data_IF_826611687297
#
_entry.id   IF_826611687297
#
_cell.length_a   1.000
_cell.length_b   1.000
_cell.length_c   1.000
_cell.angle_alpha   90.00
_cell.angle_beta   90.00
_cell.angle_gamma   90.00
#
_symmetry.space_group_name_H-M   'P 1'
#
loop_
_entity.id
_entity.type
_entity.pdbx_description
1 polymer ?
#
# COMPACT_ATOMS: atom_id res chain seq x y z
N UNK A 1 -37.93 6.30 -33.29
CA UNK A 1 -37.07 5.04 -33.65
C UNK A 1 -36.37 5.86 -34.51
N UNK A 2 -34.74 5.85 -33.87
CA UNK A 2 -33.55 6.35 -34.53
C UNK A 2 -33.33 5.18 -35.50
N UNK A 3 -33.24 5.74 -36.62
CA UNK A 3 -33.05 5.20 -37.75
C UNK A 3 -31.19 4.38 -37.69
N UNK A 4 -30.90 3.44 -38.08
CA UNK A 4 -29.72 2.75 -37.86
C UNK A 4 -28.73 3.26 -39.25
N UNK A 5 -28.42 4.71 -39.46
CA UNK A 5 -27.45 4.57 -40.03
C UNK A 5 -25.94 4.13 -39.93
N UNK A 6 -25.23 3.47 -40.90
CA UNK A 6 -24.02 3.13 -41.03
C UNK A 6 -23.52 1.81 -40.04
N UNK A 7 -22.48 1.12 -40.54
CA UNK A 7 -21.75 0.09 -40.06
C UNK A 7 -21.03 0.69 -39.44
N UNK A 8 -20.80 1.76 -38.54
CA UNK A 8 -20.08 2.07 -37.70
C UNK A 8 -20.27 2.79 -36.79
N UNK A 9 -18.88 2.04 -35.48
CA UNK A 9 -19.64 2.29 -34.13
C UNK A 9 -19.47 3.28 -33.49
N UNK A 10 -20.44 4.05 -32.56
CA UNK A 10 -20.73 5.41 -32.41
C UNK A 10 -19.25 5.92 -31.73
N UNK A 11 -18.64 7.15 -32.78
CA UNK A 11 -17.26 7.23 -32.57
C UNK A 11 -16.99 8.03 -31.18
N UNK A 12 -17.73 8.53 -30.40
CA UNK A 12 -17.95 9.20 -29.06
C UNK A 12 -18.10 8.63 -28.15
N UNK A 13 -18.58 6.97 -28.12
CA UNK A 13 -19.22 5.54 -27.22
C UNK A 13 -18.42 5.98 -26.08
N UNK A 14 -16.70 6.08 -26.13
CA UNK A 14 -15.22 6.57 -25.55
C UNK A 14 -15.47 7.70 -24.49
N UNK A 15 -16.63 8.86 -24.93
CA UNK A 15 -16.57 10.17 -24.48
C UNK A 15 -17.51 9.95 -23.06
N UNK A 16 -18.15 8.99 -23.05
CA UNK A 16 -19.25 8.68 -21.63
C UNK A 16 -18.51 8.17 -21.06
N UNK A 17 -17.53 7.30 -20.77
CA UNK A 17 -16.64 6.59 -20.33
C UNK A 17 -15.24 7.55 -19.31
N UNK A 18 -15.40 8.48 -20.13
CA UNK A 18 -14.63 9.73 -19.20
C UNK A 18 -15.38 10.79 -18.65
N UNK A 19 -17.00 11.05 -18.79
CA UNK A 19 -17.80 11.63 -18.43
C UNK A 19 -18.04 11.39 -16.98
N UNK A 20 -18.57 10.11 -16.86
CA UNK A 20 -19.18 9.42 -16.11
C UNK A 20 -18.65 9.65 -14.60
N UNK A 21 -17.13 10.00 -14.78
CA UNK A 21 -16.13 10.06 -13.59
C UNK A 21 -15.94 11.53 -13.30
N UNK A 22 -16.50 12.34 -13.88
CA UNK A 22 -16.14 14.08 -13.54
C UNK A 22 -17.33 13.98 -12.52
N UNK A 23 -16.29 14.75 -11.56
CA UNK A 23 -16.99 14.95 -10.02
C UNK A 23 -18.09 15.85 -9.95
N UNK A 24 -18.30 17.03 -11.12
CA UNK A 24 -19.86 17.59 -11.69
C UNK A 24 -21.31 16.49 -11.74
N UNK A 25 -20.79 15.15 -12.20
CA UNK A 25 -22.07 14.29 -12.56
C UNK A 25 -21.90 13.44 -11.40
N UNK A 26 -20.46 12.81 -10.69
CA UNK A 26 -21.36 12.22 -9.42
C UNK A 26 -21.61 12.78 -7.97
N UNK A 27 -21.90 14.12 -8.13
CA UNK A 27 -22.29 14.86 -7.02
C UNK A 27 -23.98 14.70 -6.60
N UNK A 28 -24.11 13.98 -5.81
CA UNK A 28 -25.79 13.42 -5.12
C UNK A 28 -26.64 14.85 -5.00
N UNK A 29 -25.84 15.84 -4.94
CA UNK A 29 -26.74 17.26 -5.36
C UNK A 29 -27.79 17.39 -5.84
N UNK A 30 -27.82 16.84 -7.01
CA UNK A 30 -28.80 17.10 -8.51
C UNK A 30 -29.82 16.34 -8.19
N UNK A 31 -29.63 15.07 -7.10
CA UNK A 31 -31.14 14.18 -6.79
C UNK A 31 -31.87 14.96 -5.12
N UNK A 32 -31.55 16.02 -4.69
CA UNK A 32 -32.52 16.34 -3.91
C UNK A 32 -33.08 17.80 -4.74
N UNK A 33 -33.77 17.71 -4.75
CA UNK A 33 -35.49 18.34 -5.00
C UNK A 33 -36.39 17.80 -4.26
N UNK A 34 -36.84 18.95 -3.48
CA UNK A 34 -37.85 18.99 -2.75
C UNK A 34 -38.45 18.54 -1.55
N UNK A 35 -38.33 19.50 -0.62
CA UNK A 35 -39.41 19.80 0.34
C UNK A 35 -38.93 20.17 1.28
N UNK A 36 -38.86 22.34 0.94
CA UNK A 36 -38.95 22.96 1.46
C UNK A 36 -40.33 23.27 2.68
N UNK A 37 -40.46 23.30 4.15
CA UNK A 37 -41.08 24.24 5.05
C UNK A 37 -40.70 23.92 6.45
N UNK A 38 -40.53 25.55 7.06
CA UNK A 38 -40.49 25.52 8.28
C UNK A 38 -39.03 26.04 8.74
N UNK A 39 -37.85 27.00 8.89
CA UNK A 39 -37.95 27.43 9.99
C UNK A 39 -38.97 27.59 11.07
N UNK A 40 -38.54 27.44 12.40
CA UNK A 40 -39.11 27.96 13.39
C UNK A 40 -38.08 27.83 14.32
N UNK A 41 -37.39 28.99 14.26
CA UNK A 41 -36.71 30.05 15.57
C UNK A 41 -37.30 29.60 16.79
N UNK A 42 -37.24 29.18 18.02
CA UNK A 42 -37.57 30.10 18.67
C UNK A 42 -36.38 29.20 20.20
N UNK A 43 -35.47 30.03 20.33
CA UNK A 43 -34.43 30.26 21.16
C UNK A 43 -35.37 30.54 22.88
N UNK A 44 -35.01 29.88 23.74
CA UNK A 44 -36.02 29.55 25.49
C UNK A 44 -35.12 28.28 25.69
N UNK A 45 -34.53 28.17 26.59
CA UNK A 45 -33.79 27.93 27.74
C UNK A 45 -34.80 28.30 28.88
N UNK A 46 -35.20 27.19 29.84
CA UNK A 46 -35.35 27.34 31.35
C UNK A 46 -34.93 26.13 31.74
N UNK A 47 -34.33 25.13 32.28
CA UNK A 47 -34.26 24.62 33.17
C UNK A 47 -34.88 25.16 34.27
N UNK A 48 -35.85 24.46 35.77
CA UNK A 48 -35.89 24.23 36.79
C UNK A 48 -36.95 23.22 37.39
N UNK A 49 -36.08 22.28 38.29
CA UNK A 49 -37.06 21.88 38.94
C UNK A 49 -38.08 21.69 40.41
N UNK A 50 -38.40 20.59 40.26
CA UNK A 50 -38.73 20.21 41.84
C UNK A 50 -39.72 20.69 42.62
N UNK A 51 -41.23 20.05 43.16
CA UNK A 51 -41.78 19.46 44.21
C UNK A 51 -42.90 19.88 44.91
N UNK A 52 -43.14 19.30 45.66
CA UNK A 52 -44.60 19.08 45.73
C UNK A 52 -45.50 19.46 47.02
N UNK A 53 -46.81 19.03 46.87
CA UNK A 53 -47.62 18.67 48.11
C UNK A 53 -49.15 18.77 48.10
N UNK A 54 -50.27 18.00 48.38
CA UNK A 54 -50.14 16.67 48.80
C UNK A 54 -51.53 16.40 49.07
N UNK A 55 -51.99 15.48 50.05
CA UNK A 55 -53.03 15.18 50.79
C UNK A 55 -54.03 14.33 49.39
N UNK A 56 -53.94 12.50 49.68
CA UNK A 56 -55.18 12.12 50.18
C UNK A 56 -56.23 11.68 50.14
N UNK A 57 -57.23 10.78 49.12
CA UNK A 57 -58.11 10.04 49.78
C UNK A 57 -57.79 8.60 49.46
N UNK A 58 -57.53 7.75 50.93
CA UNK A 58 -57.94 6.59 50.95
C UNK A 58 -59.00 5.46 49.93
N UNK A 59 -57.63 4.63 50.03
CA UNK A 59 -57.87 2.65 49.99
C UNK A 59 -59.02 2.29 49.50
N UNK A 60 -59.01 1.23 49.05
CA UNK A 60 -59.41 0.16 48.99
C UNK A 60 -59.06 -0.98 47.92
N UNK A 61 -58.60 -2.44 48.06
CA UNK A 61 -57.97 -3.03 47.38
C UNK A 61 -59.13 -3.81 46.29
N UNK A 62 -58.50 -4.66 45.77
CA UNK A 62 -59.33 -5.75 44.95
C UNK A 62 -58.43 -7.06 43.88
N UNK A 63 -57.86 -6.87 44.26
CA UNK A 63 -56.96 -8.41 43.46
C UNK A 63 -58.52 -9.16 43.00
N UNK A 64 -58.92 -9.34 41.93
CA UNK A 64 -60.10 -10.19 41.56
C UNK A 64 -59.67 -11.30 40.17
N UNK A 65 -59.46 -12.45 39.88
CA UNK A 65 -59.21 -12.68 39.47
C UNK A 65 -59.89 -13.31 37.79
N UNK A 66 -59.22 -13.74 36.94
CA UNK A 66 -59.76 -14.46 36.21
C UNK A 66 -60.78 -14.22 35.03
N UNK A 67 -60.57 -13.46 33.85
CA UNK A 67 -60.83 -13.92 32.45
C UNK A 67 -60.20 -13.68 31.23
N UNK A 68 -60.53 -15.00 30.78
CA UNK A 68 -59.83 -14.27 29.29
C UNK A 68 -60.23 -12.99 28.18
N UNK A 69 -59.59 -12.26 28.96
CA UNK A 69 -59.66 -10.89 28.28
C UNK A 69 -59.39 -10.58 26.91
N UNK A 70 -60.04 -10.12 26.18
CA UNK A 70 -59.89 -9.51 24.81
C UNK A 70 -58.82 -8.07 25.30
N UNK A 71 -57.38 -8.39 25.22
CA UNK A 71 -56.63 -7.47 25.68
C UNK A 71 -56.95 -6.41 24.34
N UNK A 72 -56.93 -4.89 25.30
CA UNK A 72 -57.13 -3.43 24.10
C UNK A 72 -56.23 -3.81 23.02
N UNK A 73 -56.67 -3.42 22.23
CA UNK A 73 -55.95 -3.33 20.72
C UNK A 73 -55.28 -2.11 20.82
N UNK A 74 -53.34 -2.49 20.86
CA UNK A 74 -52.56 -1.19 21.38
C UNK A 74 -53.15 0.49 20.33
N UNK A 75 -52.83 1.24 21.59
CA UNK A 75 -53.19 2.58 20.77
C UNK A 75 -52.58 3.32 19.97
N UNK A 76 -53.42 3.76 18.42
CA UNK A 76 -52.59 3.80 18.08
C UNK A 76 -51.36 5.21 17.78
N UNK A 77 -51.04 5.27 19.09
CA UNK A 77 -50.18 5.99 19.20
C UNK A 77 -48.89 5.22 19.52
N UNK A 78 -49.19 4.10 20.05
CA UNK A 78 -48.00 2.87 20.42
C UNK A 78 -47.25 2.47 19.27
N UNK A 79 -48.79 1.72 18.28
CA UNK A 79 -48.11 1.05 16.96
C UNK A 79 -47.52 2.51 16.49
N UNK A 80 -47.76 3.44 16.14
CA UNK A 80 -47.12 4.61 15.56
C UNK A 80 -45.11 4.34 15.90
N UNK A 81 -45.45 4.67 17.04
CA UNK A 81 -44.39 4.36 17.57
C UNK A 81 -43.34 3.22 17.68
N UNK A 82 -44.00 1.98 17.97
CA UNK A 82 -43.04 0.41 16.87
C UNK A 82 -42.62 0.73 15.95
N UNK A 83 -43.70 0.99 14.83
CA UNK A 83 -43.19 1.52 13.17
C UNK A 83 -42.14 2.02 13.11
N UNK A 84 -41.98 3.56 13.58
CA UNK A 84 -40.74 4.46 13.49
C UNK A 84 -39.27 3.71 14.09
N UNK A 85 -39.73 3.17 15.44
CA UNK A 85 -38.27 2.22 15.99
C UNK A 85 -37.82 1.15 14.94
N UNK A 86 -39.11 0.06 14.25
CA UNK A 86 -38.62 -0.59 13.84
C UNK A 86 -37.84 -0.15 12.04
N UNK A 87 -38.12 1.02 11.74
CA UNK A 87 -37.90 1.46 10.49
C UNK A 87 -36.63 2.19 10.90
N UNK A 88 -36.00 2.85 12.29
CA UNK A 88 -34.66 2.96 12.89
C UNK A 88 -33.39 1.94 12.74
N UNK A 89 -34.10 1.04 13.61
CA UNK A 89 -33.35 -0.22 13.48
C UNK A 89 -32.96 -1.24 12.63
N UNK A 90 -33.64 -1.23 11.77
CA UNK A 90 -33.63 -1.62 10.40
C UNK A 90 -32.06 -0.80 9.46
N UNK A 91 -32.33 0.90 9.45
CA UNK A 91 -31.56 1.95 9.46
C UNK A 91 -29.91 1.73 9.79
N UNK A 92 -30.58 1.45 11.19
CA UNK A 92 -29.03 1.29 12.13
C UNK A 92 -28.18 -0.50 11.69
N UNK A 93 -28.88 -1.25 11.36
CA UNK A 93 -28.67 -2.75 10.99
C UNK A 93 -27.73 -2.66 9.52
N UNK A 94 -28.45 -2.03 8.77
CA UNK A 94 -28.05 -1.38 7.34
C UNK A 94 -26.75 -0.82 7.45
N UNK A 95 -26.39 0.22 8.16
CA UNK A 95 -25.37 1.15 8.24
C UNK A 95 -24.00 0.32 8.93
N UNK A 96 -24.41 -0.80 10.02
CA UNK A 96 -23.56 -1.41 10.68
C UNK A 96 -22.77 -2.48 9.60
N UNK A 97 -24.01 -3.08 8.70
CA UNK A 97 -23.52 -4.26 8.11
C UNK A 97 -22.32 -3.42 6.76
N UNK A 98 -22.87 -1.88 6.38
CA UNK A 98 -21.57 -1.16 5.21
C UNK A 98 -20.77 -0.54 6.16
N UNK A 99 -20.24 -0.89 7.25
CA UNK A 99 -19.08 -0.46 7.78
C UNK A 99 -18.41 -1.77 8.18
N UNK A 100 -19.09 -3.05 8.70
CA UNK A 100 -18.43 -3.62 8.55
C UNK A 100 -17.78 -4.46 7.17
N UNK A 101 -18.62 -4.49 6.27
CA UNK A 101 -18.65 -4.57 4.57
C UNK A 101 -16.92 -3.77 4.42
N UNK A 102 -17.46 -2.74 4.92
CA UNK A 102 -15.81 -1.73 4.56
C UNK A 102 -14.64 -1.53 5.00
N UNK A 103 -14.88 -2.02 6.64
CA UNK A 103 -13.78 -3.16 7.04
C UNK A 103 -12.65 -4.02 7.17
N UNK A 104 -13.85 -5.10 5.99
CA UNK A 104 -13.20 -6.39 5.86
C UNK A 104 -12.31 -5.88 4.62
N UNK A 105 -12.91 -5.14 3.34
CA UNK A 105 -12.15 -4.38 2.28
C UNK A 105 -11.21 -4.00 2.60
N UNK A 106 -10.61 -3.20 3.84
CA UNK A 106 -10.02 -2.48 3.70
C UNK A 106 -8.91 -3.33 4.41
N UNK A 107 -8.96 -4.46 5.24
CA UNK A 107 -8.33 -5.27 6.06
C UNK A 107 -7.63 -6.55 4.86
N UNK A 108 -8.59 -6.89 3.47
CA UNK A 108 -7.90 -7.28 2.42
C UNK A 108 -7.27 -6.53 1.99
N UNK A 109 -7.31 -5.25 1.57
CA UNK A 109 -6.61 -3.79 0.86
C UNK A 109 -4.91 -4.23 1.04
N UNK A 110 -5.09 -3.87 2.72
CA UNK A 110 -4.15 -4.13 3.84
C UNK A 110 -2.89 -5.44 3.77
N UNK A 111 -3.82 -6.62 3.92
CA UNK A 111 -2.86 -7.29 3.77
C UNK A 111 -2.34 -7.80 2.30
N UNK A 112 -3.20 -7.74 0.97
CA UNK A 112 -2.89 -7.81 0.11
C UNK A 112 -1.38 -7.29 -0.65
N UNK A 113 -1.22 -5.32 -0.09
CA UNK A 113 -0.30 -4.54 0.04
C UNK A 113 0.76 -5.24 0.98
N UNK A 114 0.63 -6.01 1.81
CA UNK A 114 1.82 -6.31 2.89
C UNK A 114 2.52 -7.25 1.97
N UNK A 115 1.81 -8.26 1.22
CA UNK A 115 2.26 -9.14 0.79
C UNK A 115 3.02 -8.81 -0.46
N UNK A 116 2.55 -7.82 -0.88
CA UNK A 116 3.16 -7.36 -2.65
C UNK A 116 4.39 -6.16 -1.88
N UNK A 117 4.38 -5.74 -0.56
CA UNK A 117 5.26 -4.97 -0.01
C UNK A 117 6.64 -5.94 0.36
N UNK A 118 6.29 -7.15 0.82
CA UNK A 118 7.41 -8.41 1.39
C UNK A 118 7.92 -8.63 -0.27
N UNK A 119 6.99 -8.92 -1.48
CA UNK A 119 7.85 -9.60 -2.26
C UNK A 119 8.32 -8.71 -2.92
N UNK A 120 8.15 -7.06 -3.02
CA UNK A 120 8.96 -6.35 -3.69
C UNK A 120 10.16 -6.23 -3.25
N UNK A 121 10.36 -6.15 -1.59
CA UNK A 121 11.46 -6.05 -0.71
C UNK A 121 12.31 -7.15 -0.88
N UNK A 122 12.01 -8.23 -1.37
CA UNK A 122 12.51 -9.87 -1.34
C UNK A 122 13.33 -9.62 -2.93
N UNK A 123 12.81 -9.48 -3.62
CA UNK A 123 13.14 -8.93 -5.00
C UNK A 123 14.35 -8.01 -4.67
N UNK A 124 14.37 -7.02 -4.56
CA UNK A 124 15.21 -5.93 -4.16
C UNK A 124 16.47 -6.28 -3.63
N UNK A 125 16.12 -7.01 -2.53
CA UNK A 125 17.47 -7.90 -1.52
C UNK A 125 18.28 -8.35 -2.15
N UNK A 126 17.43 -9.57 -3.22
CA UNK A 126 17.80 -10.56 -3.97
C UNK A 126 18.87 -9.56 -5.11
N UNK A 127 18.18 -8.20 -5.88
CA UNK A 127 18.70 -7.43 -7.09
C UNK A 127 19.79 -6.75 -6.56
N UNK A 128 20.00 -6.34 -4.80
CA UNK A 128 21.18 -5.72 -4.73
C UNK A 128 22.29 -6.85 -4.16
N UNK A 129 21.86 -7.75 -3.73
CA UNK A 129 23.31 -9.08 -3.23
C UNK A 129 23.62 -9.54 -4.49
N UNK A 130 22.90 -9.51 -5.82
CA UNK A 130 23.54 -10.09 -7.17
C UNK A 130 24.47 -8.46 -7.95
N UNK A 131 24.21 -7.26 -7.71
CA UNK A 131 24.88 -6.26 -7.94
C UNK A 131 26.60 -6.11 -7.25
N UNK A 132 26.39 -6.43 -5.59
CA UNK A 132 27.15 -6.37 -4.77
C UNK A 132 28.15 -7.49 -5.45
N UNK A 133 27.54 -8.74 -5.44
CA UNK A 133 28.54 -9.63 -6.18
C UNK A 133 29.33 -9.61 -7.74
N UNK A 134 28.66 -8.84 -8.52
CA UNK A 134 29.46 -8.03 -9.81
C UNK A 134 30.22 -7.35 -9.60
N UNK A 135 29.85 -6.64 -8.55
CA UNK A 135 30.76 -5.59 -8.31
C UNK A 135 32.16 -5.76 -7.98
N UNK A 136 32.21 -6.75 -6.54
CA UNK A 136 32.98 -7.19 -6.38
C UNK A 136 34.41 -8.45 -7.04
N UNK A 137 33.41 -9.23 -7.90
CA UNK A 137 34.09 -9.72 -8.82
C UNK A 137 34.83 -8.66 -10.05
N UNK A 138 33.93 -7.63 -9.99
CA UNK A 138 34.41 -6.92 -11.34
C UNK A 138 35.96 -6.39 -10.32
N UNK A 139 35.95 -5.69 -9.60
CA UNK A 139 37.08 -5.18 -8.46
C UNK A 139 38.38 -6.03 -8.54
N UNK A 140 37.96 -7.16 -7.93
CA UNK A 140 39.09 -9.01 -8.14
C UNK A 140 39.44 -8.56 -9.55
N UNK A 141 38.66 -8.31 -10.41
CA UNK A 141 39.10 -8.64 -11.75
C UNK A 141 40.26 -7.48 -11.99
N UNK A 142 39.54 -6.40 -11.71
CA UNK A 142 40.49 -5.14 -12.57
C UNK A 142 41.69 -4.98 -10.77
N UNK A 143 41.60 -5.17 -9.69
CA UNK A 143 42.97 -5.08 -8.83
C UNK A 143 43.74 -6.34 -9.44
N UNK A 144 43.19 -7.77 -9.90
CA UNK A 144 44.55 -8.53 -10.41
C UNK A 144 44.89 -8.30 -12.19
N UNK A 145 44.54 -7.44 -13.09
CA UNK A 145 44.45 -6.69 -13.82
C UNK A 145 45.73 -5.91 -13.53
N UNK A 146 45.44 -4.63 -12.37
CA UNK A 146 46.43 -4.00 -12.25
C UNK A 146 47.99 -4.33 -11.32
N UNK A 147 47.79 -5.50 -10.76
CA UNK A 147 48.62 -6.36 -10.46
C UNK A 147 49.37 -6.78 -11.19
N UNK A 148 49.13 -7.49 -12.41
CA UNK A 148 49.68 -8.21 -13.42
C UNK A 148 50.23 -7.28 -14.04
N UNK A 149 49.87 -5.96 -14.83
CA UNK A 149 50.49 -5.02 -15.60
C UNK A 149 51.64 -4.22 -14.57
N UNK A 150 51.58 -4.19 -13.32
CA UNK A 150 52.56 -3.74 -12.21
C UNK A 150 53.16 -4.62 -12.39
N UNK A 151 53.46 -5.81 -12.53
CA UNK A 151 54.25 -6.84 -12.41
C UNK A 151 55.64 -6.61 -14.03
N UNK A 152 54.59 -7.08 -14.98
CA UNK A 152 55.09 -6.58 -16.24
C UNK A 152 55.91 -5.16 -16.28
N UNK A 153 55.74 -3.97 -15.80
CA UNK A 153 56.36 -3.19 -16.03
C UNK A 153 57.35 -3.03 -15.21
N UNK A 154 57.62 -3.39 -13.77
CA UNK A 154 58.68 -3.72 -13.46
C UNK A 154 59.30 -4.69 -13.62
N UNK A 155 59.07 -5.98 -14.57
CA UNK A 155 60.19 -6.87 -15.59
C UNK A 155 60.62 -5.95 -16.37
N UNK A 156 59.94 -5.37 -17.34
CA UNK A 156 60.78 -4.32 -18.43
C UNK A 156 61.67 -3.82 -17.61
N UNK A 157 61.32 -3.10 -16.70
CA UNK A 157 62.35 -1.94 -16.02
C UNK A 157 63.48 -2.99 -15.48
N UNK A 158 63.55 -4.34 -15.08
CA UNK A 158 64.48 -5.19 -14.79
C UNK A 158 65.25 -5.58 -15.71
N UNK A 159 64.61 -6.17 -16.88
CA UNK A 159 65.31 -5.86 -18.59
C UNK A 159 65.95 -5.32 -18.87
N UNK A 160 65.58 -4.17 -18.69
CA UNK A 160 66.12 -2.44 -19.97
C UNK A 160 67.30 -1.95 -18.58
N UNK A 161 67.05 -2.66 -17.47
CA UNK A 161 68.44 -2.06 -16.82
C UNK A 161 69.81 -2.18 -17.44
N UNK A 162 70.56 -1.22 -17.90
CA UNK A 162 72.06 -1.42 -18.28
C UNK A 162 72.76 -1.83 -17.06
N UNK A 163 73.62 -2.96 -17.00
CA UNK A 163 74.55 -3.69 -16.44
C UNK A 163 76.06 -3.05 -16.14
N UNK A 164 76.36 -2.02 -17.07
CA UNK A 164 77.79 -2.10 -17.69
C UNK A 164 78.42 -1.11 -16.46
N UNK A 165 77.72 -0.07 -15.88
CA UNK A 165 78.17 0.86 -15.09
C UNK A 165 77.95 0.01 -13.52
N UNK A 166 77.55 -1.00 -13.35
CA UNK A 166 77.31 -1.87 -11.46
C UNK A 166 78.32 -2.60 -11.39
N UNK A 167 78.59 -2.65 -10.09
CA UNK A 167 79.30 -3.46 -9.36
C UNK A 167 78.96 -5.29 -9.73
N UNK A 168 80.45 -6.09 -9.98
CA UNK A 168 80.13 -7.04 -9.84
C UNK A 168 79.16 -8.21 -9.69
N UNK A 169 79.03 -8.34 -7.88
CA UNK A 169 78.54 -8.49 -7.43
C UNK A 169 76.80 -8.37 -7.26
N UNK A 170 76.42 -6.64 -7.99
CA UNK A 170 75.18 -6.95 -8.24
C UNK A 170 74.53 -6.89 -9.66
N UNK A 171 75.97 -6.37 -10.67
CA UNK A 171 75.19 -7.15 -11.65
C UNK A 171 74.74 -8.47 -12.11
N UNK A 172 75.35 -9.51 -10.80
CA UNK A 172 75.19 -10.90 -11.16
C UNK A 172 73.92 -11.17 -10.46
N UNK A 173 72.91 -10.10 -9.73
CA UNK A 173 71.51 -10.78 -9.30
C UNK A 173 71.04 -10.09 -9.89
N UNK A 174 71.20 -9.09 -10.86
CA UNK A 174 70.38 -8.42 -11.91
C UNK A 174 70.11 -9.47 -13.37
N UNK A 175 71.31 -9.98 -13.68
CA UNK A 175 71.33 -11.29 -14.85
C UNK A 175 70.60 -12.02 -14.13
N UNK A 176 70.91 -12.69 -13.06
CA UNK A 176 69.85 -14.22 -12.45
C UNK A 176 68.48 -13.25 -12.51
N UNK A 177 68.20 -12.50 -11.94
CA UNK A 177 66.58 -11.89 -12.10
C UNK A 177 66.17 -12.00 -13.37
N UNK A 178 67.02 -11.37 -14.60
CA UNK A 178 66.74 -10.86 -15.98
C UNK A 178 66.46 -12.90 -16.63
N UNK A 179 67.31 -13.76 -16.27
CA UNK A 179 67.17 -14.99 -16.36
C UNK A 179 65.83 -15.79 -16.29
N UNK A 180 65.75 -15.15 -15.30
CA UNK A 180 64.64 -15.98 -14.32
C UNK A 180 62.99 -15.15 -15.26
N UNK A 181 63.14 -13.93 -15.48
CA UNK A 181 62.15 -13.08 -15.95
C UNK A 181 61.68 -14.13 -16.86
N UNK A 182 63.07 -13.92 -18.06
CA UNK A 182 62.46 -14.47 -19.73
C UNK A 182 62.35 -15.90 -19.59
N UNK A 183 62.92 -16.92 -18.51
CA UNK A 183 62.31 -18.10 -18.71
C UNK A 183 60.31 -17.77 -17.87
N UNK A 184 60.14 -17.28 -17.15
CA UNK A 184 58.49 -17.07 -16.58
C UNK A 184 57.78 -16.45 -18.37
N UNK A 185 58.46 -15.89 -18.89
CA UNK A 185 57.99 -15.40 -20.23
C UNK A 185 57.90 -16.63 -21.12
N UNK A 186 58.85 -17.64 -21.16
CA UNK A 186 58.70 -18.20 -22.23
C UNK A 186 58.17 -19.54 -21.88
N UNK A 187 57.68 -19.95 -20.42
CA UNK A 187 56.95 -20.56 -19.87
C UNK A 187 55.35 -20.14 -20.17
N UNK A 188 55.08 -18.76 -19.90
CA UNK A 188 53.71 -18.24 -20.60
C UNK A 188 53.31 -18.16 -21.93
N UNK A 189 54.05 -18.25 -23.04
CA UNK A 189 54.06 -18.48 -24.37
C UNK A 189 53.78 -20.23 -24.00
N UNK A 190 54.46 -21.08 -23.92
CA UNK A 190 54.02 -22.43 -24.26
C UNK A 190 52.77 -22.50 -23.28
N UNK A 191 52.37 -22.46 -22.52
CA UNK A 191 50.96 -22.57 -22.23
C UNK A 191 50.01 -22.17 -22.42
N UNK A 192 49.90 -21.58 -23.19
CA UNK A 192 48.45 -20.69 -24.04
C UNK A 192 48.50 -20.87 -25.48
N UNK A 193 48.46 -22.55 -25.53
CA UNK A 193 48.29 -23.03 -27.13
C UNK A 193 46.89 -24.04 -26.62
#
# INVERSE_FOLDING_TARGET
MYKELGDQPFRYEHCWEIMKNNPKWCSQQLTKSGISKKQKLVDGSFLDNSLPNGDNVINLDTEINNSNGVTRPDGRKATKEMKKRAVIEKGVVDVLGNLQCTLEKQFDFNREELELKKEKDKRESELREQVIKMELELKERNQKMKEKAQKQKEQERILNKDLTNLQPAVRETFERMQAKILKEWENDFQGGG
#
